data_IF_599733154401
#
_entry.id   IF_599733154401
#
_cell.length_a   1.000
_cell.length_b   1.000
_cell.length_c   1.000
_cell.angle_alpha   90.00
_cell.angle_beta   90.00
_cell.angle_gamma   90.00
#
_symmetry.space_group_name_H-M   'P 1'
#
loop_
_entity.id
_entity.type
_entity.pdbx_description
1 polymer ?
#
# COMPACT_ATOMS: atom_id res chain seq x y z
N UNK A 1 -8.63 10.91 -2.35
CA UNK A 1 -7.68 9.82 -2.33
C UNK A 1 -6.96 9.93 -3.42
N UNK A 2 -7.76 10.44 -4.61
CA UNK A 2 -6.64 9.92 -5.49
C UNK A 2 -5.54 10.83 -5.63
N UNK A 3 -5.71 12.39 -5.28
CA UNK A 3 -4.61 13.48 -5.20
C UNK A 3 -3.22 13.12 -4.35
N UNK A 4 -3.41 11.83 -3.05
CA UNK A 4 -2.35 11.74 -2.86
C UNK A 4 -1.48 10.56 -3.45
N UNK A 5 -2.27 9.79 -4.21
CA UNK A 5 -1.35 8.47 -4.94
C UNK A 5 -0.78 9.59 -6.64
N UNK A 6 -1.56 10.46 -6.74
CA UNK A 6 -0.84 11.24 -7.93
C UNK A 6 0.21 12.63 -7.37
N UNK A 7 0.42 12.67 -5.95
CA UNK A 7 1.26 13.40 -5.89
C UNK A 7 1.86 12.64 -5.50
N UNK A 8 2.20 11.42 -4.83
CA UNK A 8 3.23 10.22 -4.73
C UNK A 8 3.76 9.95 -5.90
N UNK A 9 3.34 9.96 -6.99
CA UNK A 9 3.79 9.41 -8.33
C UNK A 9 4.69 10.87 -8.68
N UNK A 10 4.23 11.95 -8.79
CA UNK A 10 5.04 13.04 -9.14
C UNK A 10 6.02 13.03 -8.12
N UNK A 11 5.82 13.02 -6.88
CA UNK A 11 7.07 12.98 -5.81
C UNK A 11 8.16 12.09 -6.24
N UNK A 12 7.99 10.55 -6.75
CA UNK A 12 8.41 9.73 -7.60
C UNK A 12 9.58 10.30 -8.45
N UNK A 13 8.49 11.10 -9.93
CA UNK A 13 9.15 11.33 -10.83
C UNK A 13 9.80 12.13 -11.21
N UNK A 14 9.56 13.12 -9.75
CA UNK A 14 10.88 14.37 -9.55
C UNK A 14 11.70 14.15 -8.53
N UNK A 15 11.94 12.79 -8.48
CA UNK A 15 13.05 12.29 -7.25
C UNK A 15 13.02 13.44 -5.76
N UNK A 16 11.90 13.55 -5.26
CA UNK A 16 11.66 14.21 -4.21
C UNK A 16 11.56 13.44 -3.09
N UNK A 17 12.16 12.74 -2.02
CA UNK A 17 12.30 11.40 -1.82
C UNK A 17 11.27 12.02 -0.13
N UNK A 18 11.77 13.31 0.61
CA UNK A 18 11.00 13.99 1.37
C UNK A 18 9.62 13.95 1.43
N UNK A 19 8.81 14.37 0.25
CA UNK A 19 7.38 14.59 -0.11
C UNK A 19 7.14 13.37 -0.46
N UNK A 20 7.60 12.78 -1.04
CA UNK A 20 7.23 10.98 -1.48
C UNK A 20 7.25 10.49 0.04
N UNK A 21 7.94 10.42 0.97
CA UNK A 21 7.75 10.06 2.41
C UNK A 21 6.46 10.74 2.76
N UNK A 22 6.12 11.82 2.90
CA UNK A 22 5.36 12.98 3.62
C UNK A 22 4.01 12.52 3.19
N UNK A 23 3.95 12.42 1.26
CA UNK A 23 2.69 11.53 1.31
C UNK A 23 2.16 10.14 1.40
N UNK A 24 3.41 9.76 1.61
CA UNK A 24 2.68 8.45 1.77
C UNK A 24 2.16 8.07 3.31
N UNK A 25 3.02 9.09 4.80
CA UNK A 25 2.46 9.09 5.81
C UNK A 25 0.63 9.69 5.76
N UNK A 26 0.38 10.50 4.63
CA UNK A 26 -1.07 11.33 5.01
C UNK A 26 -1.64 9.50 4.01
N UNK A 27 -1.31 9.28 3.16
CA UNK A 27 -1.83 8.12 2.36
C UNK A 27 -2.60 7.25 3.56
N UNK A 28 -0.99 6.59 3.76
CA UNK A 28 -1.38 5.50 5.42
C UNK A 28 -2.39 5.71 6.27
N UNK A 29 -2.25 7.16 6.91
CA UNK A 29 -3.22 7.93 7.91
C UNK A 29 -4.09 7.59 7.22
N UNK A 30 -5.32 8.00 5.83
CA UNK A 30 -6.06 7.73 5.02
C UNK A 30 -6.98 6.54 5.39
N UNK A 31 -5.98 5.60 4.54
CA UNK A 31 -6.41 4.13 5.10
C UNK A 31 -6.67 3.49 6.21
N UNK A 32 -5.70 3.84 7.24
CA UNK A 32 -5.77 3.08 8.22
C UNK A 32 -7.30 3.83 9.14
N UNK A 33 -7.29 5.09 9.05
CA UNK A 33 -8.59 6.06 9.93
C UNK A 33 -10.08 5.54 9.00
N UNK A 34 -10.17 5.17 7.62
CA UNK A 34 -11.13 4.76 6.94
C UNK A 34 -11.50 3.62 7.06
N UNK A 35 -10.52 2.73 7.47
CA UNK A 35 -10.31 1.06 7.33
C UNK A 35 -10.95 0.82 6.03
N UNK A 36 -9.78 0.88 5.23
CA UNK A 36 -10.48 0.58 3.74
C UNK A 36 -9.17 0.16 3.33
N UNK A 37 -9.02 -0.32 1.73
CA UNK A 37 -8.26 -0.48 0.67
C UNK A 37 -8.75 0.32 -0.60
N UNK A 38 -7.72 0.21 -1.51
CA UNK A 38 -7.22 0.82 -2.49
C UNK A 38 -8.74 0.10 -3.16
N UNK A 39 -9.51 0.61 -4.03
CA UNK A 39 -10.49 -0.14 -5.29
C UNK A 39 -9.31 -0.56 -6.29
N UNK A 40 -9.96 -1.67 -7.36
CA UNK A 40 -9.13 -2.26 -8.28
C UNK A 40 -8.14 -1.29 -8.88
N UNK A 41 -9.49 -0.35 -9.55
CA UNK A 41 -8.94 0.47 -10.39
C UNK A 41 -7.40 1.60 -9.89
N UNK A 42 -7.64 1.62 -8.85
CA UNK A 42 -6.77 2.57 -8.08
C UNK A 42 -5.39 1.95 -8.09
N UNK A 43 -5.44 0.16 -7.83
CA UNK A 43 -4.32 0.02 -8.02
C UNK A 43 -3.73 -0.36 -9.04
N UNK A 44 -4.59 -0.64 -10.62
CA UNK A 44 -4.01 -0.45 -11.84
C UNK A 44 -3.54 1.34 -12.13
N UNK A 45 -3.87 1.80 -11.82
CA UNK A 45 -4.12 3.36 -12.20
C UNK A 45 -2.00 3.59 -11.86
N UNK A 46 -2.26 2.97 -10.21
CA UNK A 46 -0.27 3.12 -9.46
C UNK A 46 0.04 2.16 -10.37
N UNK A 47 -0.02 1.13 -11.11
CA UNK A 47 0.94 0.18 -11.90
C UNK A 47 1.11 0.96 -13.20
N UNK A 48 0.04 1.27 -13.78
CA UNK A 48 0.28 1.63 -14.81
C UNK A 48 1.18 3.54 -14.87
N UNK A 49 1.09 4.13 -13.71
CA UNK A 49 1.76 5.14 -13.71
C UNK A 49 2.95 5.33 -12.90
N UNK A 50 3.72 4.10 -12.82
CA UNK A 50 5.09 3.56 -12.27
C UNK A 50 5.72 2.82 -12.48
N UNK A 51 7.26 2.53 -12.77
CA UNK A 51 7.48 1.31 -13.60
C UNK A 51 8.52 0.98 -13.04
N UNK A 52 8.67 1.25 -11.92
CA UNK A 52 9.86 0.28 -10.22
C UNK A 52 8.88 0.05 -9.50
N UNK A 53 9.20 -1.01 -8.30
CA UNK A 53 8.78 -1.38 -7.03
C UNK A 53 8.66 0.10 -6.11
N UNK A 54 7.65 0.34 -5.46
CA UNK A 54 7.45 1.39 -4.78
C UNK A 54 7.11 0.96 -3.41
N UNK A 55 7.11 1.88 -2.46
CA UNK A 55 6.24 1.39 -0.88
C UNK A 55 4.70 2.05 -1.17
N UNK A 56 4.44 2.42 -2.19
CA UNK A 56 3.06 2.67 -2.08
C UNK A 56 2.14 1.49 -3.03
N UNK A 57 2.71 0.99 -4.10
CA UNK A 57 2.14 -0.38 -4.78
C UNK A 57 2.09 -1.45 -3.31
N UNK A 58 3.19 -1.69 -2.86
CA UNK A 58 3.83 -2.45 -1.45
C UNK A 58 2.46 -2.28 -0.85
N UNK A 59 2.30 -0.96 0.14
CA UNK A 59 1.39 -1.04 0.60
C UNK A 59 0.02 -1.19 0.16
N UNK A 60 -0.73 -0.76 -0.82
CA UNK A 60 -1.62 -0.63 -1.67
C UNK A 60 -2.18 -2.43 -1.54
N UNK A 61 -1.48 -2.95 -2.06
CA UNK A 61 -1.60 -4.37 -2.43
C UNK A 61 -1.32 -5.57 -1.13
N UNK A 62 -0.55 -4.51 0.02
CA UNK A 62 -0.68 -5.74 1.23
C UNK A 62 -2.09 -5.15 2.31
N UNK A 63 -2.35 -4.05 1.90
CA UNK A 63 -3.83 -4.08 2.63
C UNK A 63 -5.26 -4.85 1.74
N UNK A 64 -5.12 -4.53 -0.05
CA UNK A 64 -5.78 -5.39 -0.64
C UNK A 64 -6.00 -7.00 -0.17
N UNK A 65 -4.35 -7.54 -0.12
CA UNK A 65 -4.34 -9.05 0.66
C UNK A 65 -5.01 -8.81 1.54
N UNK A 66 -4.90 -8.14 2.73
CA UNK A 66 -5.09 -8.30 3.95
C UNK A 66 -7.09 -7.96 3.89
N UNK A 67 -7.55 -7.59 3.25
CA UNK A 67 -8.69 -7.36 3.11
C UNK A 67 -9.64 -8.92 2.99
N UNK A 68 -8.90 -9.35 1.72
CA UNK A 68 -9.12 -10.92 1.09
C UNK A 68 -9.21 -11.48 1.73
N UNK A 69 -7.57 -12.00 3.00
CA UNK A 69 -7.80 -12.77 3.75
C UNK A 69 -8.70 -12.57 5.35
N UNK A 70 -8.63 -11.77 5.82
CA UNK A 70 -8.99 -11.42 7.00
C UNK A 70 -10.42 -10.55 7.06
N UNK A 71 -10.83 -10.04 6.34
CA UNK A 71 -11.99 -8.62 6.58
C UNK A 71 -13.33 -9.55 5.79
N UNK A 72 -13.13 -10.56 4.47
CA UNK A 72 -14.03 -11.20 4.33
C UNK A 72 -15.07 -11.85 5.14
N UNK A 73 -16.52 -11.69 4.80
CA UNK A 73 -17.52 -12.11 5.91
C UNK A 73 -17.57 -13.77 4.63
N UNK A 74 -17.50 -14.93 5.48
CA UNK A 74 -17.49 -16.19 4.86
C UNK A 74 -16.18 -16.58 3.73
N UNK A 75 -16.10 -17.52 2.58
CA UNK A 75 -14.73 -17.77 2.01
C UNK A 75 -14.44 -16.78 1.13
N UNK A 76 -12.74 -16.63 1.45
CA UNK A 76 -12.18 -15.60 0.77
C UNK A 76 -12.56 -15.93 -0.88
N UNK A 77 -13.29 -14.76 -1.35
CA UNK A 77 -13.17 -14.37 -3.15
C UNK A 77 -13.24 -12.85 -3.24
N UNK A 78 -11.96 -13.12 -4.56
CA UNK A 78 -12.25 -12.17 -5.24
C UNK A 78 -13.52 -11.13 -6.03
N UNK A 79 -13.41 -9.76 -6.08
CA UNK A 79 -14.34 -8.89 -6.38
C UNK A 79 -13.83 -9.15 -7.75
N UNK A 80 -14.77 -9.34 -9.01
CA UNK A 80 -14.97 -9.00 -10.39
C UNK A 80 -14.27 -8.41 -11.18
N UNK A 81 -14.02 -7.23 -9.94
CA UNK A 81 -13.19 -5.92 -10.44
C UNK A 81 -11.74 -6.31 -10.11
N UNK A 82 -11.61 -6.81 -9.05
CA UNK A 82 -9.64 -7.28 -8.83
C UNK A 82 -9.99 -9.01 -9.49
N UNK A 83 -10.49 -9.30 -9.65
CA UNK A 83 -10.16 -10.30 -11.05
C UNK A 83 -10.37 -10.16 -11.93
N UNK A 84 -10.65 -8.88 -12.40
CA UNK A 84 -10.45 -8.32 -13.88
C UNK A 84 -9.22 -7.62 -13.96
N UNK A 85 -8.43 -7.09 -12.66
CA UNK A 85 -7.62 -6.26 -12.53
C UNK A 85 -6.25 -7.69 -12.86
N UNK A 86 -6.54 -8.58 -11.60
CA UNK A 86 -5.12 -9.75 -11.46
C UNK A 86 -5.50 -10.24 -13.01
N UNK A 87 -6.11 -10.65 -13.50
CA UNK A 87 -6.17 -11.59 -15.24
C UNK A 87 -5.44 -10.60 -16.10
N UNK A 88 -5.29 -9.67 -16.33
CA UNK A 88 -4.72 -8.68 -16.99
C UNK A 88 -2.97 -9.11 -16.90
N UNK A 89 -2.51 -9.65 -15.40
CA UNK A 89 -1.42 -9.86 -15.00
C UNK A 89 -0.08 -8.80 -14.81
N UNK A 90 0.94 -9.40 -15.01
CA UNK A 90 2.01 -8.46 -14.65
C UNK A 90 2.87 -8.15 -13.25
N UNK A 91 2.96 -7.05 -13.08
CA UNK A 91 3.79 -6.96 -11.44
C UNK A 91 2.33 -7.21 -10.27
N UNK A 92 1.43 -6.09 -10.94
CA UNK A 92 0.38 -6.63 -10.21
C UNK A 92 0.04 -7.79 -9.43
N UNK A 93 -0.17 -8.85 -10.44
CA UNK A 93 -0.76 -10.10 -10.27
C UNK A 93 0.63 -11.14 -9.10
N UNK A 94 1.56 -10.57 -9.24
CA UNK A 94 2.68 -10.99 -9.03
C UNK A 94 2.61 -10.23 -7.66
N UNK A 95 3.01 -9.21 -7.22
CA UNK A 95 2.72 -8.43 -5.88
C UNK A 95 1.65 -8.84 -5.03
N UNK A 96 0.53 -9.37 -5.42
CA UNK A 96 -0.72 -9.88 -5.02
C UNK A 96 -0.57 -10.86 -4.25
N UNK A 97 0.03 -11.88 -5.22
CA UNK A 97 0.58 -13.56 -4.92
C UNK A 97 1.48 -13.44 -3.57
N UNK A 98 2.48 -12.58 -3.90
CA UNK A 98 3.72 -12.22 -3.16
C UNK A 98 3.29 -11.71 -1.83
N UNK A 99 2.08 -10.81 -1.52
CA UNK A 99 1.23 -9.77 -0.54
C UNK A 99 0.90 -10.68 0.31
N UNK A 100 0.26 -12.58 -0.31
CA UNK A 100 -0.67 -12.90 0.37
C UNK A 100 -0.07 -13.72 0.71
N UNK A 101 1.57 -14.55 0.69
CA UNK A 101 2.09 -15.81 1.32
C UNK A 101 3.22 -14.41 2.36
N UNK A 102 3.35 -13.26 2.14
CA UNK A 102 4.05 -12.30 3.50
C UNK A 102 3.07 -12.12 4.20
N UNK A 103 1.57 -12.39 4.08
CA UNK A 103 0.88 -12.22 5.11
C UNK A 103 0.31 -13.11 6.25
N UNK A 104 0.33 -14.38 5.64
CA UNK A 104 0.68 -15.51 6.13
C UNK A 104 1.39 -16.02 6.90
N UNK A 105 2.84 -15.42 5.78
CA UNK A 105 3.96 -15.74 7.10
C UNK A 105 4.16 -15.02 8.21
N UNK A 106 3.74 -13.97 8.08
CA UNK A 106 3.81 -12.55 9.17
C UNK A 106 2.51 -12.66 10.50
N UNK A 107 1.87 -13.73 10.73
CA UNK A 107 0.71 -13.49 11.48
C UNK A 107 -0.29 -12.84 11.54
N UNK A 108 -0.66 -12.41 9.69
CA UNK A 108 -2.25 -11.74 9.58
C UNK A 108 -1.91 -10.08 10.03
N UNK A 109 -0.32 -9.32 9.90
CA UNK A 109 -0.02 -8.17 10.33
C UNK A 109 -0.98 -7.22 9.50
N UNK A 110 -1.63 -6.36 9.87
CA UNK A 110 -2.07 -5.36 9.11
C UNK A 110 -1.11 -4.16 8.76
N UNK A 111 -1.19 -3.86 7.65
CA UNK A 111 0.02 -2.54 7.08
C UNK A 111 -0.60 -1.24 7.08
N UNK A 112 -1.86 -1.38 7.50
CA UNK A 112 -2.20 -0.02 7.69
C UNK A 112 -2.06 0.21 9.04
N UNK A 113 -1.93 -0.41 10.28
CA UNK A 113 -0.67 -0.02 11.76
C UNK A 113 0.42 -0.51 11.35
N UNK A 114 1.28 -0.25 12.46
CA UNK A 114 2.52 -0.37 12.81
C UNK A 114 3.47 1.01 12.37
N UNK A 115 4.70 1.19 12.63
CA UNK A 115 5.47 2.06 11.94
C UNK A 115 5.54 2.83 10.89
N UNK A 116 5.67 4.08 10.53
CA UNK A 116 5.60 4.65 9.25
C UNK A 116 6.97 4.77 8.49
N UNK A 117 7.87 4.72 9.24
CA UNK A 117 9.33 4.76 8.71
C UNK A 117 9.26 2.69 8.03
N UNK A 118 8.45 1.86 8.06
CA UNK A 118 8.32 0.75 7.20
C UNK A 118 8.45 0.99 5.79
N UNK A 119 7.47 2.55 4.98
CA UNK A 119 7.17 2.47 3.95
C UNK A 119 7.90 4.09 3.95
N UNK A 120 9.02 4.37 4.36
CA UNK A 120 9.86 5.32 3.91
C UNK A 120 11.28 4.99 3.50
N UNK A 121 11.38 5.92 2.02
CA UNK A 121 12.96 5.81 1.62
C UNK A 121 13.65 6.66 2.66
N UNK A 122 15.19 6.37 2.43
CA UNK A 122 16.01 6.48 3.20
C UNK A 122 17.23 6.83 2.60
N UNK A 123 17.22 7.18 1.04
CA UNK A 123 18.39 7.16 0.58
C UNK A 123 19.63 8.44 0.55
N UNK A 124 18.16 9.80 0.78
CA UNK A 124 19.01 11.04 0.48
C UNK A 124 18.40 11.79 1.86
N UNK A 125 17.38 10.98 2.77
CA UNK A 125 16.93 11.84 3.74
C UNK A 125 17.32 10.61 5.55
N UNK A 126 17.79 10.92 6.32
CA UNK A 126 17.93 10.64 7.73
C UNK A 126 16.94 9.58 7.84
N UNK A 127 17.47 8.31 8.86
CA UNK A 127 16.52 6.86 8.94
C UNK A 127 15.38 7.88 10.04
N UNK A 128 14.31 7.96 10.11
CA UNK A 128 12.94 8.40 11.13
C UNK A 128 13.80 8.06 12.55
N UNK A 129 13.63 8.88 13.25
CA UNK A 129 13.55 8.91 14.56
C UNK A 129 12.82 8.10 15.12
N UNK A 130 12.88 7.06 15.26
CA UNK A 130 11.47 6.10 16.27
C UNK A 130 10.32 7.54 17.00
N UNK A 131 9.33 6.85 16.41
CA UNK A 131 8.20 7.83 16.68
C UNK A 131 7.44 6.73 17.61
N UNK A 132 7.30 7.17 18.98
CA UNK A 132 6.39 6.74 19.60
C UNK A 132 5.08 6.71 19.33
N UNK A 133 4.70 5.05 19.30
CA UNK A 133 3.60 5.42 18.35
C UNK A 133 1.69 6.21 18.64
N UNK A 134 1.46 6.92 18.46
CA UNK A 134 0.66 8.00 18.69
C UNK A 134 -0.45 7.52 19.78
N UNK A 135 -0.73 7.52 21.12
CA UNK A 135 -1.54 6.93 21.89
C UNK A 135 -2.75 7.36 21.67
N UNK A 136 -3.46 5.74 20.95
CA UNK A 136 -4.68 6.16 20.82
C UNK A 136 -5.80 7.07 21.65
N UNK A 137 -6.96 8.13 21.31
CA UNK A 137 -7.77 8.37 21.45
C UNK A 137 -9.19 8.00 21.14
#
# INVERSE_FOLDING_TARGET
MQHYMCLYILATRFRIERLKNDVMDQARAYYRRNNMTAPAYRLEYVYESTTEPNHLRRFLVSTAAYRYLCEQRGEPKLSDSMRGVLAKGGDLAADFAEALARLHQNELVDVRRGPDCAFHDHVETPACKERAPEPYE
#
